data_IF_966084412691
#
_entry.id   IF_966084412691
#
_cell.length_a   1.000
_cell.length_b   1.000
_cell.length_c   1.000
_cell.angle_alpha   90.00
_cell.angle_beta   90.00
_cell.angle_gamma   90.00
#
_symmetry.space_group_name_H-M   'P 1'
#
loop_
_entity.id
_entity.type
_entity.pdbx_description
1 polymer ?
#
# COMPACT_ATOMS: atom_id res chain seq x y z
N UNK A 1 52.60 34.23 -19.25
CA UNK A 1 51.80 33.18 -18.93
C UNK A 1 50.80 33.62 -18.67
N UNK A 2 49.87 34.39 -19.01
CA UNK A 2 48.64 35.10 -19.15
C UNK A 2 47.35 34.79 -19.94
N UNK A 3 47.08 34.09 -20.85
CA UNK A 3 45.82 34.14 -21.77
C UNK A 3 45.09 32.21 -21.41
N UNK A 4 45.72 31.59 -20.40
CA UNK A 4 45.46 30.24 -20.55
C UNK A 4 44.28 30.05 -18.98
N UNK A 5 44.90 31.10 -18.16
CA UNK A 5 44.03 31.75 -17.04
C UNK A 5 43.06 32.09 -17.21
N UNK A 6 42.55 33.47 -18.09
CA UNK A 6 41.23 34.13 -18.98
C UNK A 6 40.23 33.10 -19.32
N UNK A 7 41.11 31.89 -20.20
CA UNK A 7 40.10 31.01 -20.65
C UNK A 7 39.68 29.88 -19.99
N UNK A 8 40.16 29.74 -18.95
CA UNK A 8 39.09 28.88 -17.87
C UNK A 8 38.40 29.52 -16.94
N UNK A 9 38.21 30.77 -16.25
CA UNK A 9 37.72 32.07 -15.40
C UNK A 9 35.83 32.06 -16.39
N UNK A 10 36.39 32.57 -17.85
CA UNK A 10 34.91 32.37 -18.90
C UNK A 10 34.32 31.31 -19.06
N UNK A 11 34.97 30.37 -19.12
CA UNK A 11 34.43 28.94 -19.04
C UNK A 11 33.65 28.74 -17.97
N UNK A 12 34.42 28.69 -16.20
CA UNK A 12 33.83 28.64 -15.13
C UNK A 12 32.28 29.40 -14.53
N UNK A 13 32.86 30.62 -15.67
CA UNK A 13 31.00 31.61 -15.14
C UNK A 13 30.69 31.26 -15.41
N UNK A 14 30.79 31.01 -16.92
CA UNK A 14 29.11 30.32 -18.34
C UNK A 14 28.47 28.86 -17.46
N UNK A 15 29.93 28.18 -17.15
CA UNK A 15 29.27 26.71 -16.62
C UNK A 15 28.35 27.55 -14.92
N UNK A 16 28.45 28.09 -14.45
CA UNK A 16 27.88 28.67 -13.42
C UNK A 16 26.82 29.62 -13.38
N UNK A 17 26.76 30.41 -14.91
CA UNK A 17 25.46 30.85 -15.45
C UNK A 17 24.26 29.91 -15.72
N UNK A 18 25.08 28.83 -16.80
CA UNK A 18 24.13 27.70 -17.07
C UNK A 18 23.18 27.02 -15.59
N UNK A 19 24.23 26.58 -14.83
CA UNK A 19 23.45 26.26 -13.85
C UNK A 19 22.59 27.26 -12.90
N UNK A 20 22.95 28.29 -12.53
CA UNK A 20 21.85 29.32 -12.17
C UNK A 20 20.56 29.31 -12.78
N UNK A 21 20.60 28.87 -14.55
CA UNK A 21 19.68 29.46 -15.48
C UNK A 21 18.55 27.92 -15.05
N UNK A 22 19.53 27.33 -15.09
CA UNK A 22 18.80 25.59 -15.02
C UNK A 22 18.26 25.71 -13.60
N UNK A 23 18.70 25.91 -12.19
CA UNK A 23 17.85 26.48 -10.95
C UNK A 23 16.76 27.00 -11.46
N UNK A 24 17.25 28.10 -12.03
CA UNK A 24 16.10 29.51 -12.14
C UNK A 24 14.59 28.52 -13.05
N UNK A 25 14.92 27.44 -13.84
CA UNK A 25 13.70 26.63 -14.86
C UNK A 25 13.40 25.73 -13.80
N UNK A 26 14.32 25.09 -13.16
CA UNK A 26 13.65 23.95 -12.26
C UNK A 26 12.52 24.76 -11.27
N UNK A 27 12.77 25.94 -10.77
CA UNK A 27 11.70 26.41 -9.58
C UNK A 27 10.79 26.82 -10.30
N UNK A 28 10.99 27.80 -11.24
CA UNK A 28 9.98 27.83 -12.55
C UNK A 28 8.87 27.09 -12.77
N UNK A 29 9.26 25.33 -13.04
CA UNK A 29 8.70 24.31 -13.21
C UNK A 29 7.73 24.29 -11.81
N UNK A 30 8.46 23.96 -10.80
CA UNK A 30 8.20 23.93 -9.42
C UNK A 30 7.01 24.54 -9.01
N UNK A 31 7.22 26.27 -9.37
CA UNK A 31 6.31 27.02 -8.92
C UNK A 31 4.78 27.50 -9.75
N UNK A 32 5.29 27.31 -10.64
CA UNK A 32 4.33 26.70 -12.01
C UNK A 32 3.44 25.27 -11.36
N UNK A 33 2.07 25.91 -10.89
CA UNK A 33 1.45 24.93 -10.59
C UNK A 33 1.08 24.27 -12.25
N UNK A 34 1.95 23.48 -13.05
CA UNK A 34 1.30 23.10 -13.81
C UNK A 34 0.04 22.22 -13.32
N UNK A 35 -0.70 22.05 -14.18
CA UNK A 35 -2.35 21.07 -14.19
C UNK A 35 -1.61 19.74 -13.72
N UNK A 36 -1.16 18.90 -13.43
CA UNK A 36 -0.78 17.61 -14.05
C UNK A 36 -1.65 17.01 -14.65
N UNK A 37 -1.33 17.08 -16.06
CA UNK A 37 -1.85 16.48 -17.15
C UNK A 37 -1.77 15.39 -16.84
N UNK A 38 -3.21 14.46 -16.61
CA UNK A 38 -2.96 12.84 -16.60
C UNK A 38 -2.24 11.98 -17.75
N UNK A 39 -1.11 11.65 -17.17
CA UNK A 39 -0.87 10.58 -18.24
C UNK A 39 -1.69 9.46 -19.00
N UNK A 40 -2.12 9.75 -20.06
CA UNK A 40 -2.57 9.20 -20.52
C UNK A 40 -2.17 7.69 -21.49
N UNK A 41 -3.29 6.42 -20.89
CA UNK A 41 -2.94 5.24 -21.22
C UNK A 41 -2.59 5.44 -22.52
N UNK A 42 -1.70 4.60 -22.74
CA UNK A 42 -0.77 3.84 -24.24
C UNK A 42 -1.39 2.52 -24.24
N UNK A 43 -2.23 2.40 -24.99
CA UNK A 43 -2.21 1.00 -25.97
C UNK A 43 -0.79 0.29 -26.20
N UNK A 44 -0.18 -1.19 -26.04
CA UNK A 44 0.56 -1.56 -26.80
C UNK A 44 1.94 -1.18 -26.55
N UNK A 45 1.78 -0.59 -25.28
CA UNK A 45 3.15 -0.55 -24.85
C UNK A 45 4.42 -1.80 -24.50
N UNK A 46 5.34 -1.94 -24.92
CA UNK A 46 6.34 -2.82 -24.50
C UNK A 46 6.79 -2.63 -23.34
N UNK A 47 6.47 -1.71 -22.37
CA UNK A 47 7.51 -1.23 -21.44
C UNK A 47 6.03 -0.81 -20.23
N UNK A 48 6.47 -1.76 -18.98
CA UNK A 48 5.89 -1.31 -17.84
C UNK A 48 6.79 -0.52 -16.64
N UNK A 49 6.75 0.91 -16.71
CA UNK A 49 7.33 1.41 -15.92
C UNK A 49 6.68 2.27 -15.00
N UNK A 50 6.59 1.71 -13.44
CA UNK A 50 5.83 1.93 -12.34
C UNK A 50 6.59 2.47 -11.29
N UNK A 51 6.41 3.42 -10.54
CA UNK A 51 7.50 4.40 -9.33
C UNK A 51 7.21 2.89 -8.05
N UNK A 52 7.86 3.43 -7.43
CA UNK A 52 8.21 2.47 -5.66
C UNK A 52 6.92 2.50 -4.80
N UNK A 53 6.16 1.93 -4.39
CA UNK A 53 4.93 2.25 -3.29
C UNK A 53 5.37 1.38 -1.62
N UNK A 54 5.46 2.04 -0.62
CA UNK A 54 5.90 1.86 0.60
C UNK A 54 7.51 1.40 0.48
N UNK A 55 7.75 0.04 1.40
CA UNK A 55 9.09 -0.54 1.41
C UNK A 55 9.74 -1.18 0.02
N UNK A 56 8.66 -1.26 -1.37
CA UNK A 56 9.13 -1.91 -2.60
C UNK A 56 9.10 -0.73 -3.66
N UNK A 57 10.45 -1.30 -4.61
CA UNK A 57 11.60 -0.52 -5.41
C UNK A 57 10.63 -0.43 -6.62
N UNK A 58 10.77 0.68 -7.43
CA UNK A 58 10.32 0.64 -8.46
C UNK A 58 10.45 -0.32 -9.15
N UNK A 59 9.77 -0.40 -10.01
CA UNK A 59 9.77 -1.76 -11.30
C UNK A 59 9.94 -1.09 -12.96
N UNK A 60 10.93 -2.09 -13.29
CA UNK A 60 10.88 -1.32 -14.96
C UNK A 60 10.82 -3.09 -15.64
N UNK A 61 10.13 -3.29 -16.69
CA UNK A 61 9.67 -4.64 -17.39
C UNK A 61 9.73 -4.29 -18.67
N UNK A 62 10.63 -4.39 -19.32
CA UNK A 62 10.53 -5.03 -20.74
C UNK A 62 10.20 -5.97 -21.52
N UNK A 63 9.18 -5.82 -22.49
CA UNK A 63 8.84 -7.35 -22.85
C UNK A 63 9.69 -6.95 -24.48
N UNK A 64 9.98 -8.15 -25.15
CA UNK A 64 10.46 -8.24 -26.41
C UNK A 64 9.34 -7.89 -27.44
N UNK A 65 9.70 -7.60 -28.34
CA UNK A 65 8.82 -6.94 -29.67
C UNK A 65 8.66 -8.38 -30.13
N UNK A 66 9.56 -9.26 -30.32
CA UNK A 66 9.43 -10.57 -31.01
C UNK A 66 8.64 -11.70 -30.08
N UNK A 67 7.98 -11.00 -28.90
CA UNK A 67 7.59 -12.16 -28.39
C UNK A 67 5.80 -12.44 -28.41
N UNK A 68 5.86 -13.70 -28.36
CA UNK A 68 4.68 -14.22 -28.83
C UNK A 68 2.90 -13.49 -28.82
N UNK A 69 2.25 -13.54 -29.35
CA UNK A 69 0.70 -12.57 -30.01
C UNK A 69 0.09 -12.85 -27.87
N UNK A 70 0.36 -13.58 -27.38
CA UNK A 70 -0.61 -14.13 -26.19
C UNK A 70 0.35 -13.75 -25.29
N UNK A 71 1.58 -13.45 -25.12
CA UNK A 71 2.40 -13.19 -23.82
C UNK A 71 2.13 -11.43 -24.00
N UNK A 72 2.41 -10.80 -25.54
CA UNK A 72 2.07 -9.49 -25.80
C UNK A 72 0.75 -8.90 -25.23
N UNK A 73 -0.91 -9.66 -24.90
CA UNK A 73 -2.11 -9.60 -24.72
C UNK A 73 -1.95 -9.44 -22.80
N UNK A 74 -1.49 -10.00 -22.98
CA UNK A 74 -1.12 -10.17 -21.01
C UNK A 74 -0.52 -9.38 -20.71
N UNK A 75 0.64 -8.82 -21.10
CA UNK A 75 1.15 -7.94 -21.04
C UNK A 75 0.42 -6.36 -21.13
N UNK A 76 0.04 -5.91 -21.90
CA UNK A 76 -0.59 -5.03 -22.04
C UNK A 76 -1.98 -4.97 -21.14
N UNK A 77 -2.27 -6.05 -20.86
CA UNK A 77 -3.37 -6.49 -19.33
C UNK A 77 -2.90 -5.87 -18.05
N UNK A 78 -1.71 -6.25 -18.05
CA UNK A 78 -0.89 -5.76 -16.82
C UNK A 78 -0.72 -4.31 -16.45
N UNK A 79 -0.10 -3.87 -17.78
CA UNK A 79 0.15 -2.46 -18.15
C UNK A 79 -0.59 -1.58 -18.20
N UNK A 80 -2.10 -2.07 -18.74
CA UNK A 80 -3.47 -1.10 -18.24
C UNK A 80 -3.70 -1.48 -17.13
N UNK A 81 -3.47 -2.07 -15.82
CA UNK A 81 -4.10 -2.57 -14.66
C UNK A 81 -2.97 -1.66 -13.55
N UNK A 82 -1.50 -1.81 -14.02
CA UNK A 82 -0.30 -0.98 -13.52
C UNK A 82 -0.63 1.03 -14.14
N UNK A 83 -1.33 1.25 -15.04
CA UNK A 83 -1.74 2.14 -15.31
C UNK A 83 -3.06 2.66 -14.35
N UNK A 84 -3.93 1.52 -14.31
CA UNK A 84 -5.24 2.40 -13.18
C UNK A 84 -4.39 2.24 -11.41
N UNK A 85 -3.47 1.79 -11.23
CA UNK A 85 -3.49 1.64 -9.88
C UNK A 85 -2.15 2.85 -9.48
N UNK A 86 -1.20 3.38 -10.52
CA UNK A 86 -0.58 4.22 -10.32
C UNK A 86 -0.38 5.45 -10.84
N UNK A 87 -1.69 5.75 -12.01
CA UNK A 87 -1.79 7.05 -12.55
C UNK A 87 -3.33 7.88 -12.27
N UNK A 88 -3.61 6.45 -11.80
CA UNK A 88 -5.30 6.97 -11.15
C UNK A 88 -5.28 6.93 -9.94
N UNK A 89 -6.17 7.77 -9.26
CA UNK A 89 -6.63 8.22 -7.58
C UNK A 89 -7.44 7.24 -7.12
N UNK A 90 -7.75 6.74 -8.61
CA UNK A 90 -9.39 5.75 -8.12
C UNK A 90 -9.36 4.70 -7.74
N UNK A 91 -8.00 3.69 -7.05
CA UNK A 91 -7.57 2.89 -6.29
C UNK A 91 -6.86 2.75 -5.15
N UNK A 92 -7.26 1.87 -4.33
CA UNK A 92 -6.68 2.13 -2.98
C UNK A 92 -5.12 2.02 -3.13
N UNK A 93 -4.29 2.16 -1.91
CA UNK A 93 -2.59 2.01 -1.65
C UNK A 93 -2.18 0.81 -2.03
N UNK A 94 -2.44 -0.01 -1.40
CA UNK A 94 -2.69 -1.50 -1.52
C UNK A 94 -2.40 -2.20 -2.61
N UNK A 95 -3.17 -2.14 -4.18
CA UNK A 95 -3.13 -1.68 -5.12
C UNK A 95 -1.99 -1.82 -5.94
N UNK A 96 -1.05 -0.66 -5.81
CA UNK A 96 0.31 0.01 -5.79
C UNK A 96 0.74 -1.46 -5.30
N UNK A 97 1.17 -1.68 -4.28
CA UNK A 97 2.01 -2.39 -3.66
C UNK A 97 1.93 -3.82 -3.75
N UNK A 98 0.42 -4.10 -3.94
CA UNK A 98 0.13 -6.22 -4.45
C UNK A 98 0.46 -6.64 -6.02
N UNK A 99 0.51 -4.97 -6.97
CA UNK A 99 1.06 -4.93 -8.37
C UNK A 99 3.04 -5.31 -8.41
N UNK A 100 3.30 -4.61 -7.19
CA UNK A 100 5.12 -4.15 -7.27
C UNK A 100 5.23 -5.65 -7.23
N UNK A 101 4.77 -6.49 -5.77
CA UNK A 101 4.76 -8.10 -5.64
C UNK A 101 4.43 -8.89 -6.43
N UNK A 102 2.57 -9.22 -6.64
CA UNK A 102 2.37 -10.10 -7.22
C UNK A 102 3.03 -9.61 -8.74
N UNK A 103 2.25 -8.83 -9.30
CA UNK A 103 2.42 -8.28 -11.08
C UNK A 103 4.22 -8.60 -11.17
N UNK A 104 4.92 -8.07 -10.72
CA UNK A 104 6.26 -8.69 -11.33
C UNK A 104 6.67 -9.52 -11.21
N UNK A 105 6.28 -10.42 -10.30
CA UNK A 105 6.58 -11.62 -10.39
C UNK A 105 6.06 -12.60 -11.20
N UNK A 106 4.85 -12.15 -11.43
CA UNK A 106 3.96 -12.96 -12.81
C UNK A 106 4.55 -12.52 -14.11
N UNK A 107 4.79 -11.37 -14.27
CA UNK A 107 5.32 -10.72 -15.75
C UNK A 107 6.73 -11.37 -15.57
N UNK A 108 7.89 -11.28 -14.74
CA UNK A 108 9.00 -12.18 -14.51
C UNK A 108 8.83 -14.06 -15.19
N UNK A 109 7.52 -14.20 -14.46
CA UNK A 109 7.29 -15.60 -14.72
C UNK A 109 6.93 -16.01 -16.77
N UNK A 110 6.27 -15.41 -17.37
CA UNK A 110 5.66 -14.90 -18.16
C UNK A 110 6.54 -15.02 -19.32
N UNK A 111 7.56 -13.88 -18.91
CA UNK A 111 9.10 -13.76 -19.64
C UNK A 111 9.53 -15.14 -20.37
N UNK A 112 9.93 -15.77 -18.90
CA UNK A 112 10.47 -17.22 -18.74
C UNK A 112 9.60 -18.16 -19.57
N UNK A 113 8.56 -18.18 -19.97
CA UNK A 113 7.82 -19.58 -20.81
C UNK A 113 7.72 -19.41 -22.31
N UNK A 114 8.33 -20.31 -22.90
CA UNK A 114 8.72 -20.81 -23.98
C UNK A 114 7.74 -21.30 -24.74
N UNK A 115 6.73 -21.82 -24.25
CA UNK A 115 6.06 -22.76 -24.80
C UNK A 115 4.43 -21.95 -24.32
N UNK A 116 4.29 -20.88 -24.42
CA UNK A 116 2.86 -20.15 -24.10
C UNK A 116 1.99 -20.12 -24.65
N UNK A 117 2.17 -20.41 -26.30
CA UNK A 117 0.86 -20.66 -27.39
C UNK A 117 0.13 -21.93 -27.53
N UNK A 118 0.71 -23.00 -26.63
CA UNK A 118 0.38 -24.21 -26.11
C UNK A 118 -1.00 -23.95 -24.60
N UNK A 119 -0.18 -23.39 -23.98
CA UNK A 119 -0.60 -23.12 -23.06
C UNK A 119 -2.05 -21.91 -22.98
N UNK A 120 -3.18 -22.29 -23.29
CA UNK A 120 -4.47 -21.47 -23.51
C UNK A 120 -4.86 -20.75 -21.93
N UNK A 121 -5.43 -22.31 -21.49
CA UNK A 121 -6.45 -22.13 -20.27
C UNK A 121 -5.85 -22.22 -19.04
N UNK A 122 -5.04 -23.06 -18.53
CA UNK A 122 -4.08 -22.97 -17.50
C UNK A 122 -2.88 -22.08 -17.53
N UNK A 123 -2.62 -21.33 -17.96
CA UNK A 123 -1.32 -20.48 -17.46
C UNK A 123 -1.84 -19.76 -16.30
N UNK A 124 -2.76 -19.51 -15.92
CA UNK A 124 -2.41 -18.85 -13.95
C UNK A 124 -2.54 -19.74 -13.42
N UNK A 125 -2.85 -21.01 -13.23
CA UNK A 125 -2.99 -22.70 -12.56
C UNK A 125 -1.50 -22.76 -12.05
N UNK A 126 -0.69 -22.98 -13.71
CA UNK A 126 0.75 -23.18 -13.70
C UNK A 126 1.54 -22.08 -13.28
N UNK A 127 1.23 -20.65 -13.11
CA UNK A 127 1.85 -19.95 -12.46
C UNK A 127 1.04 -20.12 -10.72
N UNK A 128 0.08 -20.43 -10.15
CA UNK A 128 -0.12 -20.89 -9.12
C UNK A 128 0.59 -21.86 -8.45
N UNK A 129 0.87 -23.10 -9.44
CA UNK A 129 1.59 -24.21 -9.07
C UNK A 129 2.77 -23.84 -9.09
N UNK A 130 3.85 -22.92 -9.95
CA UNK A 130 5.00 -22.70 -9.84
C UNK A 130 5.68 -21.84 -8.63
N UNK A 131 4.39 -21.04 -7.90
CA UNK A 131 4.44 -20.26 -6.86
C UNK A 131 4.79 -21.16 -5.55
N UNK A 132 3.81 -22.17 -5.67
CA UNK A 132 3.49 -22.87 -4.64
C UNK A 132 5.16 -24.15 -4.49
N UNK A 133 5.05 -24.75 -5.85
CA UNK A 133 6.47 -25.50 -5.83
C UNK A 133 7.92 -24.91 -5.52
N UNK A 134 8.12 -23.45 -6.05
CA UNK A 134 9.54 -23.39 -6.17
C UNK A 134 9.34 -22.23 -5.15
N UNK A 135 8.71 -21.47 -4.96
CA UNK A 135 8.66 -19.98 -4.21
C UNK A 135 8.36 -20.58 -2.64
N UNK A 136 7.47 -21.25 -2.61
CA UNK A 136 7.72 -22.06 -1.53
C UNK A 136 6.18 -21.25 -0.86
N UNK A 137 5.38 -20.72 -1.37
CA UNK A 137 4.60 -19.87 -0.77
C UNK A 137 2.98 -20.55 -0.04
N UNK A 138 2.39 -20.22 0.43
CA UNK A 138 1.19 -21.07 0.97
C UNK A 138 0.13 -21.03 -0.40
N UNK A 139 -0.97 -21.35 -1.16
CA UNK A 139 -1.81 -21.30 -2.00
C UNK A 139 -2.31 -20.05 -2.07
N UNK A 140 -3.01 -19.33 -1.15
CA UNK A 140 -3.46 -18.33 -0.88
C UNK A 140 -2.83 -17.20 -1.18
N UNK A 141 -1.44 -17.11 -1.23
CA UNK A 141 -0.36 -16.33 -1.03
C UNK A 141 0.31 -16.28 -2.33
N UNK A 142 -0.54 -17.30 -3.48
CA UNK A 142 0.52 -17.26 -4.51
C UNK A 142 0.09 -16.26 -5.56
N UNK A 143 -0.70 -15.44 -5.58
CA UNK A 143 -1.35 -13.88 -5.79
C UNK A 143 -2.36 -13.83 -7.28
N UNK A 144 -2.71 -15.67 -7.65
CA UNK A 144 -3.47 -15.90 -8.56
C UNK A 144 -4.82 -14.90 -8.76
N UNK A 145 -5.43 -14.37 -7.28
CA UNK A 145 -6.42 -13.47 -7.46
C UNK A 145 -6.31 -12.15 -7.66
N UNK A 146 -5.34 -11.98 -7.35
CA UNK A 146 -4.38 -10.50 -7.47
C UNK A 146 -4.44 -10.38 -9.30
N UNK A 147 -3.86 -11.12 -10.17
CA UNK A 147 -3.42 -11.55 -11.24
C UNK A 147 -4.95 -11.64 -12.30
N UNK A 148 -5.92 -12.32 -12.05
CA UNK A 148 -6.98 -12.55 -12.26
C UNK A 148 -8.09 -11.29 -12.06
N UNK A 149 -7.71 -10.20 -11.27
CA UNK A 149 -8.16 -8.70 -10.46
C UNK A 149 -7.55 -8.39 -12.00
N UNK A 150 -6.69 -8.31 -12.20
CA UNK A 150 -5.73 -6.96 -13.22
C UNK A 150 -6.56 -7.44 -14.59
N UNK A 151 -6.49 -8.16 -14.44
CA UNK A 151 -6.77 -9.02 -16.50
C UNK A 151 -8.78 -8.50 -16.09
N UNK A 152 -9.22 -8.69 -15.24
CA UNK A 152 -10.94 -8.16 -15.65
C UNK A 152 -10.22 -6.68 -15.52
N UNK A 153 -10.17 -5.78 -14.38
CA UNK A 153 -9.85 -4.68 -14.75
C UNK A 153 -9.80 -3.66 -16.11
N UNK A 154 -8.25 -4.57 -16.47
CA UNK A 154 -8.16 -4.17 -17.84
C UNK A 154 -9.33 -4.58 -18.97
N UNK A 155 -9.85 -5.60 -18.72
CA UNK A 155 -11.11 -6.00 -19.28
C UNK A 155 -12.46 -5.17 -19.34
N UNK A 156 -12.40 -4.58 -18.28
CA UNK A 156 -13.54 -3.60 -17.95
C UNK A 156 -13.39 -2.43 -18.29
N UNK A 157 -12.41 -2.28 -19.11
CA UNK A 157 -12.18 -0.39 -19.66
C UNK A 157 -12.41 -0.20 -21.01
N UNK A 158 -12.86 0.50 -21.62
CA UNK A 158 -13.26 0.32 -23.55
C UNK A 158 -11.93 0.77 -23.73
N UNK A 159 -11.41 2.15 -23.09
CA UNK A 159 -9.99 1.85 -24.05
C UNK A 159 -8.76 0.67 -24.20
N UNK A 160 -9.23 0.23 -23.23
CA UNK A 160 -8.51 -1.54 -23.33
C UNK A 160 -9.46 -2.43 -24.27
N UNK A 161 -10.52 -2.41 -24.00
CA UNK A 161 -11.02 -3.60 -24.57
C UNK A 161 -11.39 -3.22 -25.81
N UNK A 162 -11.44 -2.57 -26.68
CA UNK A 162 -11.93 -1.55 -28.27
C UNK A 162 -10.69 -2.22 -29.12
N UNK A 163 -9.33 -1.90 -27.97
CA UNK A 163 -8.50 -2.06 -29.50
C UNK A 163 -7.41 -3.96 -28.90
N UNK A 164 -8.56 -4.52 -28.71
CA UNK A 164 -8.54 -5.98 -28.47
C UNK A 164 -9.05 -6.51 -29.47
N UNK A 165 -8.82 -7.44 -30.46
CA UNK A 165 -9.49 -8.63 -31.27
C UNK A 165 -10.29 -9.40 -30.34
N UNK A 166 -11.32 -10.05 -30.93
CA UNK A 166 -12.62 -10.85 -30.24
C UNK A 166 -11.64 -12.09 -29.75
N UNK A 167 -10.84 -13.15 -30.53
CA UNK A 167 -10.18 -14.32 -30.17
C UNK A 167 -9.20 -13.50 -29.11
N UNK A 168 -8.27 -12.46 -29.00
CA UNK A 168 -7.75 -11.90 -27.81
C UNK A 168 -9.08 -11.67 -26.36
N UNK A 169 -9.70 -11.28 -26.75
CA UNK A 169 -11.04 -10.65 -25.52
C UNK A 169 -11.44 -12.10 -25.03
N UNK A 170 -11.43 -12.95 -25.99
CA UNK A 170 -11.85 -14.27 -25.41
C UNK A 170 -10.90 -14.99 -24.41
N UNK A 171 -9.73 -15.40 -24.65
CA UNK A 171 -8.65 -15.52 -23.96
C UNK A 171 -8.04 -15.01 -23.40
N UNK A 172 -7.81 -13.46 -22.91
CA UNK A 172 -8.00 -12.95 -21.58
C UNK A 172 -9.32 -13.61 -20.79
N UNK A 173 -10.72 -13.60 -21.18
CA UNK A 173 -11.64 -13.67 -20.65
C UNK A 173 -11.53 -15.06 -20.04
N UNK A 174 -11.08 -16.17 -20.72
CA UNK A 174 -10.83 -17.40 -20.35
C UNK A 174 -9.57 -17.77 -19.31
N UNK A 175 -8.69 -17.29 -19.28
CA UNK A 175 -7.47 -17.01 -18.37
C UNK A 175 -8.65 -16.48 -16.61
N UNK A 176 -9.44 -15.65 -16.73
CA UNK A 176 -10.09 -14.93 -15.91
C UNK A 176 -10.82 -16.09 -15.04
N UNK A 177 -11.64 -17.16 -16.10
CA UNK A 177 -12.37 -18.28 -15.49
C UNK A 177 -11.78 -19.50 -14.04
N UNK A 178 -10.02 -19.07 -14.78
CA UNK A 178 -9.33 -20.26 -13.70
C UNK A 178 -9.95 -20.23 -12.53
N UNK A 179 -10.70 -21.68 -11.76
CA UNK A 179 -10.71 -21.81 -10.27
C UNK A 179 -9.11 -21.62 -9.58
N UNK A 180 -9.13 -20.68 -8.58
CA UNK A 180 -8.19 -20.95 -7.41
C UNK A 180 -7.56 -22.25 -6.44
N UNK A 181 -6.92 -23.18 -6.44
CA UNK A 181 -6.54 -24.27 -5.81
C UNK A 181 -7.35 -24.10 -4.02
N UNK A 182 -7.79 -25.11 -3.64
CA UNK A 182 -8.25 -24.75 -1.87
C UNK A 182 -7.29 -24.24 -0.96
N UNK A 183 -7.99 -23.85 -0.38
CA UNK A 183 -6.65 -22.97 0.86
C UNK A 183 -5.99 -24.30 1.89
N UNK A 184 -5.02 -23.87 1.53
CA UNK A 184 -4.16 -24.66 2.55
C UNK A 184 -4.66 -24.69 4.14
N UNK A 185 -4.69 -25.60 4.75
CA UNK A 185 -5.77 -25.81 5.98
C UNK A 185 -4.60 -25.03 7.03
N UNK A 186 -5.49 -23.97 7.71
CA UNK A 186 -4.73 -22.88 8.84
C UNK A 186 -4.55 -23.60 10.03
N UNK A 187 -3.33 -23.73 10.12
CA UNK A 187 -2.53 -24.31 11.38
C UNK A 187 -2.73 -23.18 12.41
N UNK A 188 -3.69 -23.74 13.30
CA UNK A 188 -4.16 -23.08 14.57
C UNK A 188 -2.98 -23.14 15.68
N UNK A 189 -2.19 -22.06 15.60
CA UNK A 189 -1.50 -21.83 16.79
C UNK A 189 -2.17 -21.01 18.16
N UNK A 190 -2.26 -21.99 19.15
CA UNK A 190 -2.66 -21.78 19.96
C UNK A 190 -1.55 -20.69 21.08
N UNK A 191 -2.14 -20.07 21.55
CA UNK A 191 -1.44 -18.94 22.73
C UNK A 191 -0.77 -19.49 23.58
N UNK A 192 -0.48 -20.62 24.38
CA UNK A 192 0.33 -21.69 24.89
C UNK A 192 1.04 -21.69 23.83
N UNK A 193 1.27 -22.34 22.25
CA UNK A 193 2.04 -23.19 21.74
C UNK A 193 3.06 -21.78 21.30
N UNK A 194 2.54 -20.21 21.08
CA UNK A 194 3.18 -19.11 20.78
C UNK A 194 4.36 -18.81 22.32
N UNK A 195 3.79 -18.99 23.22
CA UNK A 195 4.58 -18.71 24.69
C UNK A 195 5.90 -19.77 24.34
N UNK A 196 5.09 -21.40 24.17
CA UNK A 196 6.53 -22.41 24.15
C UNK A 196 7.38 -22.02 23.51
N UNK A 197 7.17 -21.15 22.03
CA UNK A 197 8.44 -21.20 21.03
C UNK A 197 9.25 -19.90 21.43
N UNK A 198 8.85 -18.74 22.18
CA UNK A 198 9.84 -17.87 23.20
C UNK A 198 10.31 -18.15 24.29
N UNK A 199 11.27 -19.10 24.20
CA UNK A 199 12.02 -19.81 25.22
C UNK A 199 13.21 -18.76 26.11
N UNK A 200 13.38 -17.51 25.72
CA UNK A 200 14.22 -16.64 25.95
C UNK A 200 13.44 -16.14 27.22
N UNK A 201 11.98 -15.90 27.32
CA UNK A 201 11.22 -15.59 28.48
C UNK A 201 11.11 -16.39 29.56
N UNK A 202 11.58 -17.60 29.23
CA UNK A 202 12.07 -18.60 30.82
C UNK A 202 13.28 -18.20 30.71
N UNK A 203 14.12 -17.30 31.05
CA UNK A 203 15.10 -17.22 31.40
C UNK A 203 15.17 -16.14 33.06
N UNK A 204 16.00 -16.52 33.38
CA UNK A 204 16.05 -15.64 35.19
C UNK A 204 16.90 -14.34 34.80
N UNK A 205 17.43 -13.73 33.88
CA UNK A 205 18.79 -12.31 33.40
C UNK A 205 17.89 -11.67 32.64
N UNK A 206 16.76 -11.83 31.41
CA UNK A 206 16.38 -11.25 30.11
C UNK A 206 14.96 -11.69 30.06
N UNK A 207 13.93 -12.90 31.06
CA UNK A 207 12.74 -12.84 31.04
C UNK A 207 12.11 -12.46 32.26
N UNK A 208 11.02 -12.91 32.28
CA UNK A 208 10.05 -12.99 32.99
C UNK A 208 10.21 -14.28 34.50
N UNK A 209 11.20 -15.12 34.09
CA UNK A 209 11.91 -16.26 35.19
C UNK A 209 10.81 -17.77 35.20
N UNK A 210 11.41 -18.52 35.55
CA UNK A 210 11.41 -19.78 35.12
C UNK A 210 9.85 -19.96 35.63
N UNK A 211 9.07 -19.32 36.88
CA UNK A 211 8.55 -19.60 37.80
C UNK A 211 6.85 -19.06 37.36
N UNK A 212 7.29 -17.75 36.54
CA UNK A 212 5.81 -17.17 35.99
C UNK A 212 5.69 -17.68 34.85
N UNK A 213 6.68 -18.25 33.29
CA UNK A 213 6.27 -18.74 32.51
C UNK A 213 5.79 -20.22 32.49
N UNK A 214 6.59 -20.95 33.15
CA UNK A 214 5.47 -21.82 33.60
C UNK A 214 4.31 -22.03 34.32
N UNK A 215 3.75 -21.06 34.87
CA UNK A 215 2.44 -20.40 35.00
C UNK A 215 1.54 -20.44 33.39
N UNK A 216 2.15 -19.35 32.68
CA UNK A 216 2.08 -19.46 31.48
C UNK A 216 1.53 -20.51 30.55
N UNK A 217 2.69 -21.48 30.63
CA UNK A 217 2.44 -23.12 29.66
C UNK A 217 1.61 -23.10 30.61
N UNK A 218 0.24 -23.68 31.78
CA UNK A 218 -0.92 -24.47 31.80
C UNK A 218 -2.11 -22.91 31.03
N UNK A 219 -2.70 -23.55 29.84
CA UNK A 219 -3.50 -23.16 29.02
C UNK A 219 -4.82 -22.31 30.19
N UNK A 220 -5.46 -23.06 31.15
CA UNK A 220 -6.24 -22.88 32.30
C UNK A 220 -6.06 -21.20 32.58
N UNK A 221 -4.30 -21.14 33.45
CA UNK A 221 -3.72 -19.98 33.79
C UNK A 221 -4.27 -18.72 32.71
N UNK A 222 -3.10 -19.21 31.90
CA UNK A 222 -3.33 -18.32 30.67
C UNK A 222 -4.53 -17.49 30.51
N UNK A 223 -5.49 -18.59 29.97
CA UNK A 223 -7.22 -17.84 29.68
C UNK A 223 -8.10 -17.40 30.94
N UNK A 224 -7.39 -17.37 31.94
CA UNK A 224 -7.90 -16.86 33.11
C UNK A 224 -7.27 -15.54 33.44
N UNK A 225 -5.68 -15.47 33.14
CA UNK A 225 -5.02 -14.09 33.08
C UNK A 225 -4.96 -13.36 32.16
N UNK A 226 -5.65 -13.88 30.75
CA UNK A 226 -5.69 -12.90 29.74
C UNK A 226 -7.23 -12.18 29.81
N UNK A 227 -8.27 -13.11 30.77
CA UNK A 227 -9.34 -12.60 30.93
C UNK A 227 -9.74 -11.25 32.13
N UNK A 228 -8.72 -12.00 33.14
CA UNK A 228 -8.50 -10.74 34.12
C UNK A 228 -7.77 -9.83 33.21
N UNK A 229 -6.88 -9.44 32.37
CA UNK A 229 -6.58 -8.52 31.52
C UNK A 229 -7.37 -7.73 30.98
N UNK A 230 -8.02 -8.45 30.08
CA UNK A 230 -8.96 -7.91 29.20
C UNK A 230 -10.11 -7.19 30.28
N UNK A 231 -10.83 -7.99 31.40
CA UNK A 231 -11.82 -6.82 32.17
C UNK A 231 -11.23 -6.11 32.44
N UNK A 232 -10.02 -5.75 33.46
CA UNK A 232 -9.25 -4.75 33.40
C UNK A 232 -8.79 -3.53 32.89
N UNK A 233 -8.70 -3.80 31.61
CA UNK A 233 -8.80 -2.98 30.39
C UNK A 233 -9.62 -2.20 29.84
N UNK A 234 -10.52 -2.83 30.23
CA UNK A 234 -11.81 -2.79 29.46
C UNK A 234 -12.52 -1.79 30.51
N UNK A 235 -12.58 -2.04 32.11
CA UNK A 235 -12.24 -1.09 33.12
C UNK A 235 -11.38 0.05 33.31
N UNK A 236 -10.24 0.04 32.79
CA UNK A 236 -9.79 1.22 32.82
C UNK A 236 -10.21 2.17 31.32
N UNK A 237 -10.67 1.54 30.00
CA UNK A 237 -11.01 1.96 29.24
C UNK A 237 -12.11 2.81 29.58
N UNK A 238 -13.09 2.31 29.61
CA UNK A 238 -14.35 3.11 30.59
C UNK A 238 -14.03 3.84 31.56
N UNK A 239 -13.38 4.01 32.38
CA UNK A 239 -12.66 5.00 33.00
C UNK A 239 -12.41 5.66 32.82
N UNK A 240 -11.24 6.02 31.49
CA UNK A 240 -10.82 7.35 30.88
C UNK A 240 -11.84 8.09 29.61
N UNK A 241 -12.66 7.09 29.36
CA UNK A 241 -13.85 7.38 28.87
C UNK A 241 -15.14 8.47 29.74
N UNK A 242 -15.09 7.83 31.08
CA UNK A 242 -16.04 8.73 32.17
C UNK A 242 -15.23 9.92 31.94
N UNK A 243 -13.84 9.85 32.53
CA UNK A 243 -13.16 11.52 32.67
C UNK A 243 -12.92 12.10 31.81
N UNK A 244 -12.92 11.85 30.12
CA UNK A 244 -12.68 12.49 29.03
C UNK A 244 -14.34 13.24 28.77
N UNK A 245 -15.47 12.30 29.28
CA UNK A 245 -16.82 12.71 29.73
C UNK A 245 -16.65 14.18 30.49
N UNK A 246 -16.68 14.19 31.32
CA UNK A 246 -16.56 14.50 32.68
C UNK A 246 -15.48 15.95 32.19
N UNK A 247 -14.41 16.03 31.32
CA UNK A 247 -13.67 17.04 31.34
C UNK A 247 -14.51 17.77 29.74
N UNK A 248 -15.30 17.16 29.01
CA UNK A 248 -15.57 17.84 27.79
C UNK A 248 -16.82 18.34 28.50
N UNK A 249 -17.51 18.16 29.73
CA UNK A 249 -18.89 18.88 29.74
C UNK A 249 -18.29 19.96 30.96
N UNK A 250 -17.00 19.79 31.65
CA UNK A 250 -16.68 21.12 32.43
C UNK A 250 -16.18 21.92 31.51
N UNK A 251 -15.84 21.41 30.20
CA UNK A 251 -14.86 22.65 29.42
C UNK A 251 -16.18 23.28 28.71
N UNK A 252 -17.31 22.85 28.96
CA UNK A 252 -18.76 23.54 27.85
C UNK A 252 -18.67 22.70 26.85
N UNK A 253 -18.00 21.95 26.17
CA UNK A 253 -17.76 21.11 24.88
C UNK A 253 -19.14 20.28 24.71
N UNK A 254 -20.34 20.34 23.11
CA UNK A 254 -21.08 19.79 23.11
C UNK A 254 -21.05 19.53 22.03
N UNK A 255 -22.09 18.22 21.47
CA UNK A 255 -22.08 18.27 20.39
C UNK A 255 -22.27 19.02 19.31
N UNK A 256 -22.33 20.25 18.96
CA UNK A 256 -22.19 21.19 18.09
C UNK A 256 -20.84 21.72 17.93
N UNK A 257 -19.94 21.62 18.81
CA UNK A 257 -18.67 21.99 18.72
C UNK A 257 -17.65 20.97 18.35
N UNK A 258 -18.60 19.64 18.32
CA UNK A 258 -17.86 18.24 17.98
C UNK A 258 -18.77 17.98 16.47
N UNK A 259 -18.06 19.24 15.76
CA UNK A 259 -18.91 18.84 14.27
C UNK A 259 -18.55 17.44 13.63
N UNK A 260 -19.93 16.67 13.95
CA UNK A 260 -19.40 15.08 13.39
C UNK A 260 -18.23 15.14 12.05
N UNK A 261 -17.25 14.21 12.20
CA UNK A 261 -16.54 13.51 11.33
C UNK A 261 -17.62 13.19 10.12
N UNK A 262 -17.42 14.04 9.21
CA UNK A 262 -18.24 14.00 8.61
C UNK A 262 -17.76 12.64 7.46
N UNK A 263 -18.29 11.75 7.01
CA UNK A 263 -17.81 10.88 6.03
C UNK A 263 -17.27 11.68 4.73
N UNK A 264 -16.23 10.48 4.79
CA UNK A 264 -15.30 10.93 3.48
C UNK A 264 -15.72 10.96 2.00
N UNK A 265 -16.95 10.41 2.55
CA UNK A 265 -17.61 10.41 0.67
C UNK A 265 -18.18 11.77 0.64
N UNK A 266 -18.76 12.67 1.39
CA UNK A 266 -19.03 13.90 0.98
C UNK A 266 -18.46 15.28 0.81
N UNK A 267 -16.75 14.79 0.07
CA UNK A 267 -15.85 15.99 -0.06
C UNK A 267 -15.29 15.75 -1.40
N UNK A 268 -15.05 16.32 -1.86
CA UNK A 268 -14.54 16.30 -3.66
C UNK A 268 -13.18 15.88 -3.62
N UNK A 269 -12.21 15.70 -2.64
CA UNK A 269 -11.13 15.49 -2.40
C UNK A 269 -10.44 14.96 -1.19
N UNK A 270 -9.41 14.10 -1.23
CA UNK A 270 -9.19 13.51 0.15
C UNK A 270 -8.57 14.84 0.89
N UNK A 271 -8.03 15.70 -0.25
CA UNK A 271 -6.51 17.07 0.60
C UNK A 271 -7.93 17.96 1.24
N UNK A 272 -9.15 17.55 1.20
CA UNK A 272 -10.05 18.57 1.51
C UNK A 272 -10.76 18.22 2.91
N UNK A 273 -11.00 17.07 2.87
CA UNK A 273 -11.67 16.33 3.80
C UNK A 273 -10.31 16.17 4.98
N UNK A 274 -8.96 16.12 4.93
CA UNK A 274 -8.31 15.80 5.65
C UNK A 274 -7.99 17.26 6.22
N UNK A 275 -8.21 18.42 5.17
CA UNK A 275 -8.28 19.94 5.75
C UNK A 275 -9.42 20.32 6.80
N UNK A 276 -10.43 19.49 6.53
CA UNK A 276 -12.08 19.57 7.25
C UNK A 276 -11.83 19.01 8.47
N UNK A 277 -11.20 17.91 8.99
CA UNK A 277 -10.90 16.86 10.20
C UNK A 277 -9.74 17.88 10.72
N UNK A 278 -8.70 18.43 10.25
CA UNK A 278 -7.78 18.93 10.59
C UNK A 278 -8.01 20.22 11.46
N UNK A 279 -9.24 20.71 10.66
CA UNK A 279 -10.02 22.32 11.37
C UNK A 279 -10.47 22.23 12.25
N UNK A 280 -11.64 20.66 13.05
CA UNK A 280 -12.27 20.04 13.74
C UNK A 280 -11.86 19.98 14.77
N UNK A 281 -10.11 19.24 14.64
CA UNK A 281 -9.22 18.88 15.71
C UNK A 281 -8.60 20.07 16.53
N UNK A 282 -8.47 21.10 15.66
CA UNK A 282 -7.60 22.30 16.02
C UNK A 282 -8.62 23.33 16.72
N UNK A 283 -9.65 23.30 16.56
CA UNK A 283 -10.78 24.01 17.29
C UNK A 283 -11.15 23.20 18.29
N UNK A 284 -11.09 22.23 18.47
CA UNK A 284 -11.56 21.50 19.60
C UNK A 284 -10.12 21.60 20.48
N UNK A 285 -9.40 21.45 20.77
CA UNK A 285 -7.79 21.28 20.70
C UNK A 285 -7.39 22.74 21.69
N UNK A 286 -7.99 24.05 20.74
CA UNK A 286 -7.98 25.00 21.33
C UNK A 286 -8.84 25.32 22.15
N UNK A 287 -10.17 25.13 22.55
CA UNK A 287 -11.17 25.25 23.56
C UNK A 287 -10.96 24.60 24.80
N UNK A 288 -9.99 23.02 24.59
CA UNK A 288 -9.58 22.88 26.03
C UNK A 288 -7.96 23.09 26.38
N UNK A 289 -7.14 23.67 25.57
CA UNK A 289 -6.49 24.91 26.03
C UNK A 289 -7.11 26.04 26.48
N UNK A 290 -8.28 26.83 26.19
CA UNK A 290 -8.21 27.83 27.08
C UNK A 290 -8.82 27.38 28.17
N UNK A 291 -9.61 26.44 28.47
CA UNK A 291 -10.31 25.67 29.82
C UNK A 291 -9.35 25.47 30.37
N UNK A 292 -7.83 25.24 30.08
CA UNK A 292 -7.02 24.51 30.88
C UNK A 292 -5.89 25.53 31.39
N UNK A 293 -5.96 26.83 30.59
CA UNK A 293 -5.53 27.78 31.09
C UNK A 293 -6.05 28.72 32.16
N UNK A 294 -7.44 29.00 31.57
CA UNK A 294 -8.34 29.57 32.96
C UNK A 294 -8.06 28.55 34.26
N UNK A 295 -8.13 27.49 34.12
CA UNK A 295 -8.23 26.45 35.48
C UNK A 295 -7.40 26.64 36.21
N UNK A 296 -5.48 26.58 35.84
CA UNK A 296 -4.36 26.80 36.10
C UNK A 296 -4.83 28.32 36.97
N UNK A 297 -4.80 29.54 36.48
CA UNK A 297 -5.01 30.75 36.46
C UNK A 297 -6.00 30.81 37.82
N UNK A 298 -7.33 30.23 38.67
CA UNK A 298 -7.54 30.09 39.22
C UNK A 298 -7.17 28.90 40.48
N UNK A 299 -6.26 28.17 40.15
CA UNK A 299 -5.21 27.69 41.07
C UNK A 299 -3.98 28.41 41.83
N UNK A 300 -3.47 29.25 41.54
CA UNK A 300 -2.74 30.21 41.74
C UNK A 300 -3.59 31.58 42.66
#
# INVERSE_FOLDING_TARGET
MDSNNDSALKTHERLQDELLDQQSNMLKEHHGKQVVQPIHYKFGSYLIAVPGAGSLAAIRIDLPKESTRKKQVIFFAMHHAAHEFFFTDKHPYHKKTNFLYFGRKFLDYISDLDNIDEITVNLLKLFETHRVKVDKVKTQSSGLAFIKNCIQLALSKPEFYRNLSNIEQSYLAGLTKVKAAARDESTQKTLTAWFGEHGWLRREDVGIGHELYSRVASPRILIQSFRIMVASSLIGLQSAKNVLLDLLQDANITSSDLELFQPSEDFSSKAEYSSYNSKVLVNLLQKLKIFHDKHIEKKH
#
